data_IF_220317002394
#
_entry.id   IF_220317002394
#
_cell.length_a   1.000
_cell.length_b   1.000
_cell.length_c   1.000
_cell.angle_alpha   90.00
_cell.angle_beta   90.00
_cell.angle_gamma   90.00
#
_symmetry.space_group_name_H-M   'P 1'
#
loop_
_entity.id
_entity.type
_entity.pdbx_description
1 polymer ?
#
# COMPACT_ATOMS: atom_id res chain seq x y z
N UNK A 1 21.90 -12.02 -1.67
CA UNK A 1 21.31 -10.83 -2.33
C UNK A 1 21.95 -10.56 -3.40
N UNK A 2 23.45 -10.99 -3.60
CA UNK A 2 23.56 -10.66 -5.02
C UNK A 2 22.74 -10.30 -6.40
N UNK A 3 22.64 -11.08 -6.34
CA UNK A 3 21.36 -11.63 -8.00
C UNK A 3 20.54 -10.55 -7.98
N UNK A 4 20.00 -10.00 -6.08
CA UNK A 4 18.68 -8.95 -6.07
C UNK A 4 19.23 -7.50 -6.59
N UNK A 5 20.31 -7.32 -6.23
CA UNK A 5 20.80 -6.46 -6.25
C UNK A 5 21.60 -6.14 -7.53
N UNK A 6 22.17 -7.03 -8.38
CA UNK A 6 21.95 -6.65 -10.03
C UNK A 6 21.27 -6.57 -10.95
N UNK A 7 20.25 -7.49 -10.58
CA UNK A 7 19.43 -7.91 -11.72
C UNK A 7 17.58 -7.63 -11.17
N UNK A 8 17.28 -6.82 -9.75
CA UNK A 8 16.48 -6.28 -9.69
C UNK A 8 16.41 -4.88 -9.04
N UNK A 9 16.98 -4.43 -8.53
CA UNK A 9 16.96 -3.39 -8.04
C UNK A 9 17.37 -2.13 -8.15
N UNK A 10 17.95 -2.77 -9.71
CA UNK A 10 18.40 -1.29 -10.81
C UNK A 10 17.29 -0.55 -11.63
N UNK A 11 15.67 -1.94 -11.58
CA UNK A 11 15.11 -1.34 -12.36
C UNK A 11 13.83 -1.44 -11.06
N UNK A 12 13.54 -1.75 -10.15
CA UNK A 12 12.56 -0.65 -9.03
C UNK A 12 13.00 0.89 -8.40
N UNK A 13 14.28 0.93 -8.60
CA UNK A 13 15.23 1.88 -8.21
C UNK A 13 13.92 3.78 -8.85
N UNK A 14 13.90 3.17 -9.78
CA UNK A 14 12.99 4.63 -10.46
C UNK A 14 11.52 4.92 -9.76
N UNK A 15 10.68 3.41 -9.25
CA UNK A 15 9.63 3.92 -8.37
C UNK A 15 9.42 4.41 -7.26
N UNK A 16 10.60 3.97 -6.30
CA UNK A 16 11.17 3.64 -5.22
C UNK A 16 11.25 5.21 -5.21
N UNK A 17 12.06 6.00 -6.07
CA UNK A 17 12.58 7.53 -6.36
C UNK A 17 11.14 8.40 -6.14
N UNK A 18 10.20 8.05 -6.68
CA UNK A 18 8.49 8.66 -6.60
C UNK A 18 8.54 8.83 -5.20
N UNK A 19 8.69 8.02 -4.25
CA UNK A 19 8.44 8.13 -2.58
C UNK A 19 9.08 9.43 -1.93
N UNK A 20 9.83 10.27 -2.63
CA UNK A 20 10.36 11.77 -2.86
C UNK A 20 10.37 12.66 -3.53
N UNK A 21 9.94 12.29 -4.86
CA UNK A 21 10.02 13.33 -5.56
C UNK A 21 7.91 13.13 -6.60
N UNK A 22 7.51 12.25 -6.06
CA UNK A 22 5.79 12.67 -6.47
C UNK A 22 5.28 13.96 -5.73
N UNK A 23 4.54 14.37 -6.35
CA UNK A 23 4.40 15.69 -6.28
C UNK A 23 3.36 15.38 -5.07
N UNK A 24 1.98 14.44 -4.91
CA UNK A 24 0.91 14.41 -4.10
C UNK A 24 1.83 13.78 -2.63
N UNK A 25 3.23 12.90 -2.47
CA UNK A 25 3.58 12.46 -1.74
C UNK A 25 4.38 13.57 -1.07
N UNK A 26 5.02 14.78 -1.80
CA UNK A 26 5.94 15.88 -1.51
C UNK A 26 4.70 16.39 -0.65
N UNK A 27 3.26 16.54 -1.20
CA UNK A 27 2.58 17.57 -0.56
C UNK A 27 1.80 17.32 0.73
N UNK A 28 2.00 15.77 0.88
CA UNK A 28 1.54 15.49 2.56
C UNK A 28 3.08 15.52 2.98
N UNK A 29 3.63 15.70 2.68
CA UNK A 29 5.19 15.62 3.82
C UNK A 29 5.63 17.35 4.62
N UNK A 30 4.50 18.30 3.16
CA UNK A 30 4.94 19.78 3.43
C UNK A 30 4.22 20.34 4.52
N UNK A 31 5.02 20.58 6.04
CA UNK A 31 4.67 21.17 7.23
C UNK A 31 3.55 22.16 6.95
N UNK A 32 3.39 22.84 5.93
CA UNK A 32 2.70 24.14 5.47
C UNK A 32 0.79 23.32 5.16
N UNK A 33 0.71 21.99 4.93
CA UNK A 33 -0.20 21.20 4.38
C UNK A 33 -1.61 21.62 5.69
N UNK A 34 -2.51 21.84 5.53
CA UNK A 34 -3.70 22.14 6.15
C UNK A 34 -4.26 21.28 6.50
N UNK A 35 -4.42 21.18 8.25
CA UNK A 35 -4.87 20.35 8.85
C UNK A 35 -6.17 19.35 8.14
N UNK A 36 -6.98 20.47 8.06
CA UNK A 36 -8.58 19.62 7.33
C UNK A 36 -8.68 18.74 5.95
N UNK A 37 -7.45 19.31 5.39
CA UNK A 37 -6.66 18.32 4.32
C UNK A 37 -5.84 17.36 4.50
N UNK A 38 -4.86 17.30 5.26
CA UNK A 38 -4.44 15.75 5.85
C UNK A 38 -5.24 15.20 6.54
N UNK A 39 -6.67 15.55 7.18
CA UNK A 39 -7.53 14.30 8.25
C UNK A 39 -8.48 13.57 6.77
N UNK A 40 -8.47 14.59 6.08
CA UNK A 40 -9.72 14.30 4.86
C UNK A 40 -9.10 13.04 4.16
N UNK A 41 -7.86 13.61 3.91
CA UNK A 41 -6.82 12.60 3.16
C UNK A 41 -6.67 10.98 3.51
N UNK A 42 -6.14 11.31 5.02
CA UNK A 42 -6.33 9.79 5.73
C UNK A 42 -7.48 9.37 6.01
N UNK A 43 -9.05 9.71 5.82
CA UNK A 43 -10.50 9.24 5.49
C UNK A 43 -10.35 8.77 4.43
N UNK A 44 -10.12 10.12 3.33
CA UNK A 44 -10.31 8.93 2.28
C UNK A 44 -10.08 7.65 1.45
N UNK A 45 -8.14 7.50 2.57
CA UNK A 45 -6.61 6.58 2.36
C UNK A 45 -7.66 5.56 3.25
N UNK A 46 -8.14 5.91 4.15
CA UNK A 46 -8.26 4.62 4.93
C UNK A 46 -9.64 3.67 4.79
N UNK A 47 -10.64 4.43 4.12
CA UNK A 47 -12.16 4.13 3.56
C UNK A 47 -11.94 3.57 2.29
N UNK A 48 -10.99 3.66 1.54
CA UNK A 48 -10.90 3.19 0.60
C UNK A 48 -9.78 1.92 0.40
N UNK A 49 -8.80 1.69 1.17
CA UNK A 49 -8.26 0.95 1.11
C UNK A 49 -8.39 -0.16 1.12
N UNK A 50 -9.72 -0.20 1.94
CA UNK A 50 -10.59 -1.84 2.28
C UNK A 50 -10.25 -2.65 0.76
N UNK A 51 -10.71 -1.61 -0.59
CA UNK A 51 -10.93 -2.44 -1.93
C UNK A 51 -9.53 -2.91 -1.98
N UNK A 52 -8.24 -2.47 -1.59
CA UNK A 52 -6.83 -3.01 -1.77
C UNK A 52 -6.41 -4.02 -0.86
N UNK A 53 -6.88 -3.96 0.10
CA UNK A 53 -6.52 -4.90 0.97
C UNK A 53 -7.13 -5.77 1.44
N UNK A 54 -8.10 -6.12 1.21
CA UNK A 54 -9.34 -7.45 1.12
C UNK A 54 -9.16 -8.49 0.79
N UNK A 55 -8.46 -8.63 -0.64
CA UNK A 55 -8.14 -9.79 -1.60
C UNK A 55 -6.80 -10.00 -1.10
N UNK A 56 -5.86 -9.42 -0.57
CA UNK A 56 -4.27 -10.25 -0.25
C UNK A 56 -4.40 -11.04 0.27
N UNK A 57 -4.76 -12.11 1.58
CA UNK A 57 -4.92 -13.02 1.75
C UNK A 57 -4.96 -14.23 0.56
N UNK A 58 -5.84 -13.76 0.21
CA UNK A 58 -6.62 -14.51 -1.21
C UNK A 58 -5.10 -14.78 -2.61
N UNK A 59 -4.63 -13.51 -2.80
CA UNK A 59 -3.48 -13.25 -3.55
C UNK A 59 -2.28 -14.21 -3.00
N UNK A 60 -1.88 -13.91 -1.97
CA UNK A 60 -0.80 -14.62 -1.49
C UNK A 60 -0.98 -16.26 -1.64
N UNK A 61 -2.03 -16.64 -1.33
CA UNK A 61 -1.85 -18.07 -1.29
C UNK A 61 -2.64 -18.61 -2.48
N UNK A 62 -2.93 -17.76 -3.47
CA UNK A 62 -3.19 -18.47 -5.38
C UNK A 62 -1.88 -18.14 -5.53
N UNK A 63 -0.91 -17.51 -5.25
CA UNK A 63 0.18 -17.26 -5.67
C UNK A 63 1.07 -18.42 -4.95
N UNK A 64 1.13 -18.63 -3.94
CA UNK A 64 1.77 -20.09 -3.42
C UNK A 64 0.90 -21.28 -3.77
N UNK A 65 0.20 -21.52 -4.39
CA UNK A 65 -0.62 -22.74 -5.37
C UNK A 65 0.07 -22.60 -6.12
N UNK A 66 -0.03 -21.29 -6.96
CA UNK A 66 0.70 -21.47 -8.65
C UNK A 66 2.60 -21.75 -8.83
N UNK A 67 2.95 -21.61 -7.30
CA UNK A 67 4.29 -21.53 -7.24
C UNK A 67 4.70 -23.42 -6.93
N UNK A 68 3.38 -23.86 -6.17
CA UNK A 68 3.36 -25.09 -5.92
C UNK A 68 3.55 -25.81 -7.15
N UNK A 69 2.81 -25.78 -8.35
CA UNK A 69 2.30 -25.92 -9.78
C UNK A 69 3.30 -26.08 -10.72
N UNK A 70 4.32 -25.38 -10.27
CA UNK A 70 5.23 -25.09 -11.10
C UNK A 70 6.94 -25.51 -10.51
N UNK A 71 6.23 -26.05 -9.53
CA UNK A 71 7.98 -27.22 -8.94
C UNK A 71 8.22 -26.01 -7.95
N UNK A 72 7.73 -24.79 -7.47
CA UNK A 72 8.99 -24.41 -6.51
C UNK A 72 7.91 -24.42 -5.30
N UNK A 73 7.94 -25.69 -4.79
CA UNK A 73 7.16 -26.29 -3.66
C UNK A 73 7.40 -25.44 -2.13
N UNK A 74 8.83 -25.38 -1.67
CA UNK A 74 9.38 -24.66 -0.34
C UNK A 74 8.58 -23.30 -0.63
N UNK A 75 8.83 -22.59 -1.63
CA UNK A 75 8.48 -21.07 -1.61
C UNK A 75 6.79 -21.20 -1.98
N UNK A 76 6.00 -21.99 -2.39
CA UNK A 76 4.53 -22.40 -2.33
C UNK A 76 4.34 -22.26 -0.73
N UNK A 77 4.74 -23.33 -0.25
CA UNK A 77 4.31 -23.35 1.37
C UNK A 77 4.88 -22.52 2.14
N UNK A 78 5.74 -21.64 1.62
CA UNK A 78 5.83 -20.22 2.61
C UNK A 78 4.94 -19.41 2.40
N UNK A 79 4.55 -18.61 1.11
CA UNK A 79 3.68 -18.31 0.53
C UNK A 79 2.41 -18.47 1.29
N UNK A 80 1.99 -19.64 1.28
CA UNK A 80 0.30 -19.99 1.75
C UNK A 80 0.43 -19.88 3.12
N UNK A 81 1.43 -20.32 3.91
CA UNK A 81 2.01 -19.99 5.57
C UNK A 81 1.75 -17.98 5.91
N UNK A 82 2.42 -17.69 5.02
CA UNK A 82 2.49 -16.24 5.28
C UNK A 82 0.75 -15.19 4.81
N UNK A 83 -0.04 -15.98 4.11
CA UNK A 83 -0.92 -15.65 3.89
C UNK A 83 -1.97 -14.94 5.22
N UNK A 84 -1.86 -15.98 6.12
CA UNK A 84 -2.59 -16.19 7.19
C UNK A 84 -2.21 -15.05 8.19
N UNK A 85 -0.82 -14.31 8.32
CA UNK A 85 -1.08 -12.86 8.67
C UNK A 85 -1.81 -11.82 8.17
N UNK A 86 -2.12 -11.88 6.72
CA UNK A 86 -2.60 -10.59 6.42
C UNK A 86 -4.02 -10.72 6.28
N UNK A 87 -4.95 -11.75 6.97
CA UNK A 87 -6.27 -12.10 7.51
C UNK A 87 -6.77 -10.80 8.24
N UNK A 88 -7.52 -10.04 7.67
CA UNK A 88 -8.29 -9.17 8.39
C UNK A 88 -7.54 -7.95 8.46
N UNK A 89 -6.77 -7.60 7.43
CA UNK A 89 -5.96 -6.35 7.78
C UNK A 89 -6.70 -5.12 7.01
N UNK A 90 -7.76 -5.55 5.88
CA UNK A 90 -8.89 -4.45 6.04
C UNK A 90 -9.94 -4.10 6.79
N UNK A 91 -10.27 -5.10 7.75
CA UNK A 91 -10.78 -4.47 9.08
C UNK A 91 -10.25 -3.51 9.63
N UNK A 92 -8.75 -3.38 9.66
CA UNK A 92 -7.78 -2.43 10.94
C UNK A 92 -8.18 -0.83 9.78
N UNK A 93 -8.34 -0.93 8.56
CA UNK A 93 -8.55 0.10 7.81
C UNK A 93 -10.38 0.52 7.73
N UNK A 94 -11.02 -0.13 8.19
CA UNK A 94 -12.38 -0.21 8.21
C UNK A 94 -12.75 0.70 9.49
N UNK A 95 -11.79 0.41 10.57
CA UNK A 95 -12.17 1.07 12.25
C UNK A 95 -11.34 2.06 11.81
N UNK A 96 -10.10 2.04 11.39
CA UNK A 96 -9.29 3.52 11.15
C UNK A 96 -10.31 4.48 11.06
N UNK A 97 -10.67 4.42 9.72
CA UNK A 97 -11.74 5.26 9.02
C UNK A 97 -12.97 5.20 9.69
N UNK A 98 -13.52 4.47 10.09
CA UNK A 98 -14.94 4.92 11.09
C UNK A 98 -14.16 6.02 12.07
N UNK A 99 -12.80 5.76 13.16
CA UNK A 99 -12.75 6.45 13.87
C UNK A 99 -12.65 8.13 13.60
N UNK A 100 -11.92 8.24 12.82
CA UNK A 100 -11.71 9.60 11.98
C UNK A 100 -12.89 10.28 11.67
N UNK A 101 -13.49 9.93 10.73
CA UNK A 101 -14.96 10.02 10.42
C UNK A 101 -15.16 10.33 11.62
N UNK A 102 -15.34 9.90 12.98
CA UNK A 102 -15.88 10.67 14.22
C UNK A 102 -15.59 11.29 14.74
N UNK A 103 -13.93 11.63 14.74
CA UNK A 103 -13.21 12.46 14.74
C UNK A 103 -13.46 13.62 14.45
N UNK A 104 -13.58 13.72 12.42
CA UNK A 104 -13.93 14.76 11.78
C UNK A 104 -15.15 15.31 12.04
N UNK A 105 -16.44 14.56 12.16
CA UNK A 105 -17.58 15.31 12.34
C UNK A 105 -18.00 15.38 13.88
N UNK A 106 -17.44 15.89 14.49
CA UNK A 106 -17.33 16.59 15.67
C UNK A 106 -16.86 18.14 15.66
N UNK A 107 -15.97 18.13 14.63
CA UNK A 107 -15.04 19.59 14.28
C UNK A 107 -15.66 20.16 13.07
N UNK A 108 -16.40 19.25 12.21
CA UNK A 108 -16.34 19.87 10.72
C UNK A 108 -17.44 19.99 10.69
N UNK A 109 -18.17 20.39 9.05
CA UNK A 109 -19.35 20.51 8.35
C UNK A 109 -19.07 20.72 6.83
N UNK A 110 -19.32 19.80 6.45
CA UNK A 110 -20.47 18.72 6.54
C UNK A 110 -19.52 17.39 7.02
N UNK A 111 -20.69 16.65 7.62
CA UNK A 111 -20.74 15.67 8.44
C UNK A 111 -20.49 14.61 7.43
N UNK A 112 -19.61 13.52 7.45
CA UNK A 112 -19.15 12.45 6.25
C UNK A 112 -19.80 11.54 6.82
N UNK A 113 -20.32 10.17 5.81
CA UNK A 113 -21.29 9.18 6.11
C UNK A 113 -19.69 7.79 6.09
N UNK A 114 -20.20 7.64 6.60
CA UNK A 114 -19.15 5.90 6.02
C UNK A 114 -19.23 5.02 5.52
N UNK A 115 -21.26 5.02 5.61
CA UNK A 115 -21.70 3.95 4.53
C UNK A 115 -21.37 5.06 2.94
N UNK A 116 -21.57 6.13 2.93
CA UNK A 116 -20.90 6.66 1.42
C UNK A 116 -19.92 6.55 1.25
N UNK A 117 -18.72 6.73 2.48
CA UNK A 117 -16.86 6.43 1.81
C UNK A 117 -16.99 5.45 1.63
N UNK A 118 -17.40 4.56 1.96
CA UNK A 118 -17.30 3.19 1.11
C UNK A 118 -17.79 2.23 0.64
N UNK A 119 -18.72 3.36 -0.02
CA UNK A 119 -19.97 2.64 -1.27
C UNK A 119 -19.54 3.60 -2.43
N UNK A 120 -18.17 4.24 -2.32
CA UNK A 120 -17.80 5.09 -3.10
C UNK A 120 -16.97 4.44 -4.38
N UNK A 121 -17.29 4.60 -5.65
CA UNK A 121 -16.38 3.65 -7.01
C UNK A 121 -15.15 3.88 -6.85
N UNK A 122 -14.14 2.37 -6.64
CA UNK A 122 -13.14 2.38 -7.10
C UNK A 122 -12.35 3.34 -7.90
N UNK A 123 -11.24 3.84 -7.26
CA UNK A 123 -10.18 4.66 -8.46
C UNK A 123 -9.55 4.07 -9.93
N UNK A 124 -9.07 5.01 -10.52
CA UNK A 124 -8.40 4.00 -11.36
C UNK A 124 -7.03 3.28 -10.83
N UNK A 125 -6.39 4.02 -10.21
CA UNK A 125 -5.38 3.45 -9.57
C UNK A 125 -5.67 2.26 -8.83
N UNK A 126 -7.15 2.54 -8.15
CA UNK A 126 -6.95 0.99 -7.34
C UNK A 126 -7.40 -0.11 -8.22
N UNK A 127 -7.72 0.11 -9.34
CA UNK A 127 -8.70 -0.76 -10.12
C UNK A 127 -7.02 -1.66 -11.17
N UNK A 128 -6.26 -0.75 -11.09
CA UNK A 128 -4.94 -0.53 -11.95
C UNK A 128 -3.96 -1.96 -10.98
N UNK A 129 -4.31 -1.64 -9.41
CA UNK A 129 -3.32 -2.34 -8.49
C UNK A 129 -4.07 -3.88 -8.11
N UNK A 130 -5.43 -3.92 -8.14
CA UNK A 130 -5.97 -5.54 -8.13
C UNK A 130 -5.71 -6.18 -9.33
N UNK A 131 -5.69 -5.56 -10.88
CA UNK A 131 -4.89 -6.05 -12.24
C UNK A 131 -3.93 -6.58 -12.23
N UNK A 132 -2.91 -5.62 -11.68
CA UNK A 132 -2.03 -5.91 -11.59
C UNK A 132 -1.22 -7.13 -11.12
N UNK A 133 -2.33 -7.64 -9.51
CA UNK A 133 -2.11 -8.58 -8.98
C UNK A 133 -2.91 -10.18 -9.64
N UNK A 134 -4.10 -9.98 -10.20
CA UNK A 134 -4.51 -10.88 -10.75
C UNK A 134 -3.54 -11.30 -11.80
N UNK A 135 -3.19 -10.45 -13.14
CA UNK A 135 -2.19 -10.50 -13.94
C UNK A 135 -1.08 -11.62 -13.88
N UNK A 136 -0.95 -11.00 -12.94
CA UNK A 136 0.95 -11.67 -12.11
C UNK A 136 0.10 -13.18 -11.81
N UNK A 137 -0.19 -13.39 -11.25
CA UNK A 137 -0.80 -14.42 -10.65
C UNK A 137 -1.08 -15.44 -11.76
N UNK A 138 -1.97 -15.33 -12.53
CA UNK A 138 -2.37 -16.00 -13.64
C UNK A 138 -1.50 -16.14 -15.00
N UNK A 139 -0.52 -15.41 -14.42
CA UNK A 139 0.36 -14.98 -16.13
C UNK A 139 1.72 -15.86 -15.87
N UNK A 140 2.70 -16.15 -16.32
CA UNK A 140 4.13 -16.98 -16.36
C UNK A 140 4.96 -17.18 -15.24
N UNK A 141 4.67 -16.02 -14.31
CA UNK A 141 5.59 -15.61 -13.26
C UNK A 141 4.81 -15.00 -12.39
N UNK A 142 4.33 -15.90 -11.61
CA UNK A 142 3.65 -15.92 -10.42
C UNK A 142 4.47 -15.32 -9.21
N UNK A 143 5.54 -15.53 -9.14
CA UNK A 143 6.86 -15.02 -8.47
C UNK A 143 6.78 -14.08 -8.34
N UNK A 144 6.25 -12.82 -9.31
CA UNK A 144 6.21 -11.26 -9.22
C UNK A 144 5.24 -10.88 -8.75
N UNK A 145 3.95 -11.56 -7.31
CA UNK A 145 3.82 -11.11 -6.31
C UNK A 145 4.75 -11.18 -5.29
N UNK A 146 5.90 -11.97 -4.58
CA UNK A 146 6.72 -11.46 -3.96
C UNK A 146 7.02 -10.13 -4.23
N UNK A 147 7.82 -9.58 -5.59
CA UNK A 147 7.84 -8.32 -6.12
C UNK A 147 6.98 -7.43 -5.47
N UNK A 148 5.85 -7.70 -5.73
CA UNK A 148 4.71 -6.54 -5.83
C UNK A 148 4.65 -6.56 -3.78
N UNK A 149 4.90 -7.20 -3.05
CA UNK A 149 4.52 -7.76 -1.36
C UNK A 149 5.75 -7.08 -1.26
N UNK A 150 6.96 -6.97 -1.65
CA UNK A 150 8.43 -6.45 -1.58
C UNK A 150 7.93 -4.37 -1.56
N UNK A 151 8.11 -4.44 -2.51
CA UNK A 151 7.56 -3.14 -2.75
C UNK A 151 7.03 -2.36 -2.73
N UNK A 152 6.07 -2.64 -2.31
CA UNK A 152 4.55 -2.26 -1.53
C UNK A 152 4.84 -1.80 0.23
N UNK A 153 5.42 -3.18 0.75
CA UNK A 153 6.27 -3.06 2.08
C UNK A 153 7.53 -2.40 1.79
N UNK A 154 8.16 -1.71 1.22
CA UNK A 154 9.31 -0.89 1.14
C UNK A 154 8.68 0.81 1.12
N UNK A 155 7.57 0.55 0.61
CA UNK A 155 6.62 1.77 0.78
C UNK A 155 6.15 2.01 2.24
N UNK A 156 6.26 0.73 3.13
CA UNK A 156 5.24 1.52 4.22
C UNK A 156 6.37 1.55 5.23
N UNK A 157 7.20 0.66 4.79
CA UNK A 157 8.76 1.01 6.20
C UNK A 157 9.56 2.19 5.33
N UNK A 158 9.66 2.75 5.02
CA UNK A 158 10.30 4.44 4.01
C UNK A 158 9.07 5.62 4.51
N UNK A 159 8.19 5.00 3.53
CA UNK A 159 7.41 6.12 3.55
C UNK A 159 6.10 6.36 4.59
N UNK A 160 5.99 5.55 5.09
CA UNK A 160 4.98 5.19 6.82
C UNK A 160 5.37 5.71 8.04
N UNK A 161 6.40 5.49 8.17
CA UNK A 161 7.08 6.28 9.87
C UNK A 161 7.11 7.84 9.28
N UNK A 162 7.20 8.26 8.52
CA UNK A 162 7.32 9.86 7.76
C UNK A 162 5.97 10.63 8.05
N UNK A 163 5.42 9.53 7.05
CA UNK A 163 3.53 9.83 7.07
C UNK A 163 2.84 10.12 8.92
N UNK A 164 3.37 8.78 9.60
CA UNK A 164 2.98 8.94 10.49
C UNK A 164 3.36 10.34 11.32
N UNK A 165 4.72 10.78 11.98
CA UNK A 165 5.36 11.77 12.35
C UNK A 165 5.10 12.89 11.78
N UNK A 166 4.26 13.38 10.49
CA UNK A 166 3.73 14.13 9.59
C UNK A 166 2.04 14.62 10.20
N UNK A 167 1.64 13.30 10.66
CA UNK A 167 0.50 13.16 11.30
C UNK A 167 0.69 13.56 12.50
N UNK A 168 1.24 13.50 13.54
CA UNK A 168 1.47 14.08 15.11
C UNK A 168 1.98 15.25 15.18
N UNK A 169 2.63 15.70 13.75
CA UNK A 169 3.29 16.95 13.52
C UNK A 169 1.52 18.27 13.53
N UNK A 170 0.76 17.72 12.71
CA UNK A 170 0.05 18.79 11.87
C UNK A 170 -1.37 18.07 12.46
N UNK A 171 -1.57 17.09 12.86
CA UNK A 171 -2.76 16.95 13.86
C UNK A 171 -2.97 16.04 14.92
N UNK A 172 -1.70 16.38 15.57
CA UNK A 172 -1.43 15.78 17.44
C UNK A 172 -0.92 14.21 17.13
N UNK A 173 -1.04 14.21 18.95
CA UNK A 173 -0.88 12.60 18.98
C UNK A 173 -2.09 11.97 19.02
N UNK A 174 -3.03 12.37 19.45
CA UNK A 174 -4.60 12.11 19.33
C UNK A 174 -4.91 11.14 17.92
N UNK A 175 -4.62 12.06 16.26
CA UNK A 175 -5.11 11.26 15.35
C UNK A 175 -4.41 10.49 15.19
N UNK A 176 -3.05 10.45 15.41
CA UNK A 176 -1.71 9.85 14.91
C UNK A 176 -1.80 8.34 15.40
N UNK A 177 -2.55 8.17 17.40
CA UNK A 177 -2.69 7.08 17.76
C UNK A 177 -3.87 6.54 16.99
N UNK A 178 -5.00 7.04 16.55
CA UNK A 178 -5.67 6.27 15.62
C UNK A 178 -5.30 5.99 14.43
N UNK A 179 -4.38 5.43 13.73
CA UNK A 179 -3.89 4.89 12.70
C UNK A 179 -3.34 3.80 13.06
N UNK A 180 -4.24 2.24 12.96
CA UNK A 180 -4.11 2.03 13.90
C UNK A 180 -3.27 0.61 12.56
N UNK A 181 -3.83 0.44 11.49
CA UNK A 181 -3.35 -0.21 9.85
C UNK A 181 -1.84 0.20 9.72
N UNK A 182 -1.68 1.81 9.53
CA UNK A 182 -0.12 2.26 9.36
C UNK A 182 0.89 1.59 10.81
N UNK A 183 0.58 1.98 11.98
CA UNK A 183 1.06 1.63 12.64
C UNK A 183 1.61 0.08 12.85
N UNK A 184 0.80 -1.33 12.58
CA UNK A 184 0.95 -2.13 12.24
C UNK A 184 2.35 -2.33 11.38
N UNK A 185 1.85 -1.81 10.56
CA UNK A 185 2.73 -2.14 8.52
C UNK A 185 4.27 -1.16 8.74
N UNK A 186 4.26 -0.10 9.83
CA UNK A 186 5.51 0.23 10.46
C UNK A 186 6.35 -0.73 11.05
N UNK A 187 5.84 -1.32 11.83
CA UNK A 187 6.27 -2.22 13.05
C UNK A 187 6.66 -3.76 12.83
N UNK A 188 5.89 -3.93 11.61
CA UNK A 188 6.14 -5.49 11.17
C UNK A 188 6.50 -5.79 9.92
N UNK A 189 6.67 -4.76 9.02
CA UNK A 189 6.97 -4.55 7.38
C UNK A 189 8.66 -4.98 7.27
N UNK A 190 8.77 -4.52 8.29
CA UNK A 190 10.39 -5.01 8.50
C UNK A 190 10.89 -6.57 8.35
N UNK A 191 10.39 -6.94 9.13
CA UNK A 191 10.55 -8.44 9.15
C UNK A 191 9.69 -9.00 7.63
N UNK A 192 8.02 -8.79 7.27
CA UNK A 192 8.18 -8.92 6.05
C UNK A 192 8.52 -8.83 4.88
N UNK A 193 9.60 -7.82 5.03
CA UNK A 193 10.02 -7.01 3.88
C UNK A 193 11.60 -8.15 3.77
N UNK A 194 12.15 -8.44 4.68
CA UNK A 194 13.23 -8.83 5.04
C UNK A 194 12.89 -10.78 4.11
N UNK A 195 11.66 -11.15 4.53
CA UNK A 195 11.10 -12.17 4.31
C UNK A 195 10.80 -12.53 2.82
N UNK A 196 10.56 -10.99 2.18
CA UNK A 196 10.28 -10.95 0.85
C UNK A 196 11.78 -11.00 -0.34
N UNK A 197 12.46 -10.42 0.26
CA UNK A 197 14.11 -10.23 0.04
C UNK A 197 14.57 -12.10 -0.08
N UNK A 198 14.31 -12.66 0.58
CA UNK A 198 15.14 -14.00 0.81
C UNK A 198 14.41 -14.97 0.01
N UNK A 199 12.70 -14.53 -0.36
CA UNK A 199 12.29 -15.46 -1.62
C UNK A 199 12.40 -14.96 -2.54
N UNK A 200 12.52 -13.53 -3.03
CA UNK A 200 12.86 -12.97 -4.34
C UNK A 200 14.01 -13.59 -4.93
N UNK A 201 15.35 -13.54 -3.64
CA UNK A 201 17.05 -13.91 -4.04
C UNK A 201 16.79 -15.52 -4.23
N UNK A 202 16.24 -16.60 -3.72
CA UNK A 202 15.87 -17.49 -4.17
C UNK A 202 15.22 -18.02 -5.57
N UNK A 203 14.06 -17.15 -5.84
CA UNK A 203 13.00 -17.34 -7.08
C UNK A 203 14.43 -16.31 -8.31
N UNK A 204 15.16 -15.58 -8.24
CA UNK A 204 16.37 -14.91 -9.05
C UNK A 204 17.32 -15.91 -9.42
N UNK A 205 17.71 -16.27 -8.05
CA UNK A 205 18.85 -17.55 -8.39
C UNK A 205 18.34 -18.56 -9.40
N UNK A 206 17.15 -18.99 -9.44
CA UNK A 206 16.63 -20.29 -10.28
C UNK A 206 16.33 -19.93 -11.71
N UNK A 207 15.98 -18.75 -11.86
CA UNK A 207 15.94 -17.91 -13.04
C UNK A 207 16.35 -16.39 -13.46
N UNK A 208 17.44 -16.07 -13.89
CA UNK A 208 18.56 -14.87 -13.07
C UNK A 208 18.48 -13.68 -14.17
N UNK A 209 17.84 -14.45 -15.57
CA UNK A 209 17.12 -13.16 -16.75
C UNK A 209 15.79 -12.91 -16.01
N UNK A 210 14.71 -13.00 -15.39
CA UNK A 210 13.60 -12.67 -14.61
C UNK A 210 13.60 -11.77 -13.68
N UNK A 211 14.93 -11.15 -13.22
CA UNK A 211 14.55 -10.53 -12.46
C UNK A 211 14.50 -8.95 -12.35
N UNK A 212 14.67 -8.73 -13.87
CA UNK A 212 14.28 -7.70 -14.22
C UNK A 212 12.52 -7.99 -14.81
N UNK A 213 12.26 -8.83 -14.58
CA UNK A 213 10.31 -8.52 -15.27
C UNK A 213 9.88 -8.58 -13.72
N UNK A 214 10.51 -9.31 -12.78
CA UNK A 214 10.11 -9.06 -11.09
C UNK A 214 10.46 -8.09 -10.72
N UNK A 215 11.30 -7.35 -11.43
CA UNK A 215 11.09 -5.23 -10.40
C UNK A 215 9.88 -5.11 -11.47
N UNK A 216 9.83 -5.07 -12.40
CA UNK A 216 8.81 -4.27 -13.39
C UNK A 216 7.71 -4.23 -12.70
N UNK A 217 7.20 -5.31 -12.34
CA UNK A 217 6.03 -6.06 -12.05
C UNK A 217 5.96 -5.16 -10.25
N UNK A 218 7.00 -5.37 -9.70
CA UNK A 218 6.53 -4.30 -8.14
C UNK A 218 6.66 -2.95 -8.22
N UNK A 219 7.40 -2.90 -8.73
CA UNK A 219 7.57 -1.31 -9.86
C UNK A 219 6.59 -0.65 -9.97
N UNK A 220 5.38 -1.39 -10.90
CA UNK A 220 4.04 -1.15 -11.37
C UNK A 220 3.44 -0.86 -9.92
N UNK A 221 2.95 -2.01 -9.33
CA UNK A 221 2.47 -2.04 -8.24
C UNK A 221 2.74 -0.52 -7.18
N UNK A 222 3.68 -0.56 -6.97
CA UNK A 222 4.13 0.10 -6.13
C UNK A 222 3.33 2.06 -6.58
N UNK A 223 4.28 2.04 -8.12
CA UNK A 223 3.46 3.57 -8.92
C UNK A 223 2.19 3.68 -8.62
N UNK A 224 1.38 2.35 -8.83
CA UNK A 224 0.06 2.54 -8.55
C UNK A 224 -0.74 2.91 -7.10
N UNK A 225 0.45 2.31 -6.08
CA UNK A 225 -0.24 2.77 -4.84
C UNK A 225 0.29 3.93 -4.07
N UNK A 226 1.07 4.40 -4.94
CA UNK A 226 1.38 6.03 -4.80
C UNK A 226 0.33 7.08 -5.57
N UNK A 227 -0.02 6.42 -6.65
CA UNK A 227 -1.17 7.07 -7.73
C UNK A 227 -2.48 7.10 -6.77
N UNK A 228 -2.57 5.86 -6.06
CA UNK A 228 -3.90 5.99 -5.13
C UNK A 228 -3.85 7.04 -4.47
N UNK A 229 -2.40 7.14 -3.51
CA UNK A 229 -2.52 8.39 -2.45
C UNK A 229 -2.54 9.65 -2.92
N UNK A 230 -1.88 9.83 -3.95
CA UNK A 230 -2.40 11.10 -4.84
C UNK A 230 -3.72 11.46 -5.42
N UNK A 231 -4.57 10.13 -5.87
CA UNK A 231 -5.78 10.47 -5.94
C UNK A 231 -6.78 10.79 -4.56
N UNK A 232 -6.40 10.04 -3.53
CA UNK A 232 -7.17 10.26 -2.33
C UNK A 232 -6.89 11.30 -1.70
N UNK A 233 -5.32 12.41 -1.72
CA UNK A 233 -5.24 13.65 -1.68
C UNK A 233 -6.28 14.87 -2.55
N UNK A 234 -6.12 14.51 -4.04
CA UNK A 234 -6.83 15.44 -4.40
C UNK A 234 -8.68 15.54 -4.08
N UNK A 235 -9.00 14.19 -4.16
CA UNK A 235 -10.35 14.15 -3.80
C UNK A 235 -10.31 15.05 -2.26
N UNK A 236 -9.81 15.15 -1.58
CA UNK A 236 -9.75 15.80 -0.05
C UNK A 236 -9.15 17.31 -0.21
N UNK A 237 -8.57 17.46 -0.81
CA UNK A 237 -8.65 18.86 -1.37
C UNK A 237 -9.26 19.76 -1.89
N UNK A 238 -10.02 18.94 -2.94
CA UNK A 238 -11.48 19.50 -3.64
C UNK A 238 -12.76 19.54 -2.56
N UNK A 239 -12.50 18.77 -1.57
CA UNK A 239 -13.91 19.16 -0.93
C UNK A 239 -13.40 19.48 0.01
N UNK A 240 -12.15 20.15 0.63
CA UNK A 240 -12.39 20.73 1.76
C UNK A 240 -12.30 22.19 0.91
N UNK A 241 -11.49 22.64 -0.26
CA UNK A 241 -11.71 23.78 -1.03
C UNK A 241 -13.14 24.18 -1.16
N UNK A 242 -14.12 23.12 -1.37
CA UNK A 242 -15.66 23.28 -1.62
C UNK A 242 -16.39 23.87 -0.71
N UNK A 243 -15.79 23.29 0.94
CA UNK A 243 -16.34 24.12 2.52
C UNK A 243 -15.43 25.35 2.46
N UNK A 244 -14.63 25.90 2.06
CA UNK A 244 -14.32 27.17 2.13
C UNK A 244 -15.07 27.97 0.90
N UNK A 245 -15.93 27.58 0.23
CA UNK A 245 -16.89 28.20 -0.48
C UNK A 245 -18.23 28.57 -0.32
N UNK A 246 -18.61 27.36 0.71
CA UNK A 246 -20.12 27.48 1.10
C UNK A 246 -20.43 28.26 2.33
#
# INVERSE_FOLDING_TARGET
MELLKMQYEPHALPARTLLDTDPALCRLMDPSIQPAVLERFLIEWMARAVYMTEPVDGWIRRTGQRCIELGMEKLGKQLITHAKSETGHHLMTLEDARVLVEHWNARYSPQLSMEELVAQAPTGSMREYRQIHDETIEGPFPVGQIAIEREVGYLAVYFGPRLVKQVETVLGQEVAGKLTFLNEHVAVDVGHTLLNEKMLEEAITRSPEQGRIYAETGARAMTAYIHFLGECLRIAEAQVAARVMA
#
